data_IF_962436504478
#
_entry.id   IF_962436504478
#
_cell.length_a   1.000
_cell.length_b   1.000
_cell.length_c   1.000
_cell.angle_alpha   90.00
_cell.angle_beta   90.00
_cell.angle_gamma   90.00
#
_symmetry.space_group_name_H-M   'P 1'
#
loop_
_entity.id
_entity.type
_entity.pdbx_description
1 polymer ?
#
# COMPACT_ATOMS: atom_id res chain seq x y z
N UNK A 1 -1.93 15.00 -15.75
CA UNK A 1 -2.10 13.72 -16.81
C UNK A 1 -3.37 13.66 -16.78
N UNK A 2 -4.79 14.45 -17.86
CA UNK A 2 -6.12 14.63 -17.70
C UNK A 2 -6.71 13.45 -17.91
N UNK A 3 -8.22 13.54 -17.19
CA UNK A 3 -9.06 12.88 -16.71
C UNK A 3 -9.19 11.74 -17.96
N UNK A 4 -8.65 10.45 -17.79
CA UNK A 4 -8.68 9.23 -18.37
C UNK A 4 -10.13 8.46 -18.17
N UNK A 5 -11.22 8.04 -19.43
CA UNK A 5 -12.21 7.86 -18.94
C UNK A 5 -11.87 5.97 -18.70
N UNK A 6 -11.79 5.35 -17.70
CA UNK A 6 -11.66 3.40 -17.54
C UNK A 6 -12.74 3.07 -18.09
N UNK A 7 -13.81 3.47 -17.89
CA UNK A 7 -14.75 2.46 -18.14
C UNK A 7 -16.15 3.49 -18.26
N UNK A 8 -16.94 3.25 -19.55
CA UNK A 8 -18.24 4.42 -19.67
C UNK A 8 -19.34 3.36 -19.94
N UNK A 9 -19.41 1.67 -20.14
CA UNK A 9 -20.48 1.08 -19.83
C UNK A 9 -21.47 0.90 -19.02
N UNK A 10 -22.34 0.97 -18.84
CA UNK A 10 -23.69 0.84 -17.99
C UNK A 10 -24.77 -0.46 -18.82
N UNK A 11 -25.12 -0.81 -17.09
CA UNK A 11 -26.00 -1.74 -17.50
C UNK A 11 -27.17 -1.33 -16.46
N UNK A 12 -29.06 -1.79 -16.97
CA UNK A 12 -29.47 -1.38 -16.27
C UNK A 12 -29.82 -2.53 -14.95
N UNK A 13 -30.12 -1.52 -13.48
CA UNK A 13 -30.42 -2.47 -12.10
C UNK A 13 -31.70 -2.92 -12.28
N UNK A 14 -31.38 -4.51 -11.81
CA UNK A 14 -32.40 -5.77 -11.96
C UNK A 14 -34.22 -4.82 -11.46
N UNK A 15 -33.93 -3.89 -10.80
CA UNK A 15 -35.68 -3.31 -10.31
C UNK A 15 -35.89 -2.05 -11.68
N UNK A 16 -35.19 -1.55 -13.03
CA UNK A 16 -35.68 -1.16 -13.92
C UNK A 16 -35.52 0.53 -13.62
N UNK A 17 -35.18 0.87 -12.18
CA UNK A 17 -35.75 2.19 -12.02
C UNK A 17 -33.90 3.00 -11.82
N UNK A 18 -33.03 2.12 -11.97
CA UNK A 18 -31.76 2.60 -12.11
C UNK A 18 -30.51 2.11 -12.78
N UNK A 19 -29.69 3.04 -13.32
CA UNK A 19 -28.55 2.64 -14.46
C UNK A 19 -27.13 2.51 -13.58
N UNK A 20 -26.45 1.09 -13.31
CA UNK A 20 -25.50 1.47 -13.02
C UNK A 20 -24.22 1.09 -13.55
N UNK A 21 -23.19 1.64 -13.29
CA UNK A 21 -21.83 1.39 -14.38
C UNK A 21 -20.86 1.10 -13.00
N UNK A 22 -20.02 -0.74 -13.35
CA UNK A 22 -18.61 -0.65 -12.60
C UNK A 22 -17.82 -0.82 -13.48
N UNK A 23 -16.51 -0.47 -12.27
CA UNK A 23 -15.33 -0.82 -12.92
C UNK A 23 -14.52 -1.79 -12.16
N UNK A 24 -13.84 -2.45 -12.24
CA UNK A 24 -13.06 -3.42 -11.62
C UNK A 24 -11.65 -3.04 -12.07
N UNK A 25 -10.82 -2.88 -11.43
CA UNK A 25 -9.19 -2.17 -11.44
C UNK A 25 -8.44 -3.78 -11.41
N UNK A 26 -8.04 -3.87 -12.34
CA UNK A 26 -7.08 -5.24 -11.83
C UNK A 26 -5.36 -4.95 -12.37
N UNK A 27 -4.40 -5.85 -11.38
CA UNK A 27 -3.21 -5.44 -11.83
C UNK A 27 -2.71 -4.21 -11.28
N UNK A 28 -3.15 -3.69 -10.39
CA UNK A 28 -3.22 -2.40 -9.75
C UNK A 28 -1.56 -2.32 -9.04
N UNK A 29 -0.44 -1.44 -9.27
CA UNK A 29 0.92 -1.20 -8.92
C UNK A 29 1.12 -0.12 -8.01
N UNK A 30 2.19 0.13 -7.79
CA UNK A 30 2.73 0.72 -6.54
C UNK A 30 2.27 2.79 -7.07
N UNK A 31 2.30 2.65 -8.03
CA UNK A 31 2.63 3.95 -9.23
C UNK A 31 0.69 4.30 -8.26
N UNK A 32 -0.13 3.43 -8.50
CA UNK A 32 -1.88 3.70 -7.87
C UNK A 32 -2.27 4.29 -6.82
N UNK A 33 -1.45 4.43 -6.20
CA UNK A 33 -1.56 4.60 -4.80
C UNK A 33 -2.39 6.15 -4.43
N UNK A 34 -3.31 6.09 -3.78
CA UNK A 34 -4.08 7.53 -3.76
C UNK A 34 -4.54 7.97 -5.44
N UNK A 35 -4.49 6.85 -6.54
CA UNK A 35 -5.10 7.46 -7.32
C UNK A 35 -6.80 7.98 -7.35
N UNK A 36 -7.13 8.98 -7.83
CA UNK A 36 -8.81 9.54 -7.57
C UNK A 36 -9.39 8.57 -8.45
N UNK A 37 -10.42 8.36 -8.34
CA UNK A 37 -11.17 7.25 -9.63
C UNK A 37 -12.46 8.56 -9.10
N UNK A 38 -13.24 8.89 -9.63
CA UNK A 38 -14.12 9.51 -10.01
C UNK A 38 -15.39 9.40 -11.17
N UNK A 39 -16.56 8.58 -10.55
CA UNK A 39 -17.53 8.35 -11.49
C UNK A 39 -18.50 9.70 -11.59
N UNK A 40 -19.10 9.75 -12.92
CA UNK A 40 -19.58 10.96 -13.22
C UNK A 40 -20.72 10.14 -13.62
N UNK A 41 -22.10 10.73 -13.32
CA UNK A 41 -23.54 10.39 -14.12
C UNK A 41 -23.65 11.76 -15.25
N UNK A 42 -24.34 11.86 -16.38
CA UNK A 42 -24.67 12.74 -17.21
C UNK A 42 -25.90 12.26 -17.61
N UNK A 43 -26.87 13.34 -17.68
CA UNK A 43 -28.21 12.94 -17.78
C UNK A 43 -28.61 13.73 -19.16
N UNK A 44 -28.18 15.10 -19.31
CA UNK A 44 -28.30 16.22 -19.70
C UNK A 44 -27.31 17.24 -20.47
N UNK A 45 -27.34 18.28 -21.55
CA UNK A 45 -26.19 19.25 -21.31
C UNK A 45 -26.85 20.36 -20.70
N UNK A 46 -27.93 20.65 -19.52
CA UNK A 46 -28.21 21.27 -18.74
C UNK A 46 -28.25 21.78 -17.47
N UNK A 47 -27.52 20.75 -17.08
CA UNK A 47 -27.42 20.92 -15.26
C UNK A 47 -25.81 19.76 -15.62
N UNK A 48 -24.74 20.14 -14.46
CA UNK A 48 -23.83 19.62 -14.01
C UNK A 48 -24.22 17.97 -14.23
N UNK A 49 -23.09 17.02 -14.52
CA UNK A 49 -22.96 15.81 -14.33
C UNK A 49 -22.92 15.54 -12.61
N UNK A 50 -23.75 14.70 -11.55
CA UNK A 50 -23.23 14.13 -10.23
C UNK A 50 -22.15 13.42 -10.72
N UNK A 51 -21.16 14.11 -9.61
CA UNK A 51 -19.89 13.44 -9.16
C UNK A 51 -19.63 12.56 -7.79
N UNK A 52 -18.84 11.73 -7.67
CA UNK A 52 -18.92 11.03 -6.66
C UNK A 52 -17.28 10.94 -6.91
N UNK A 53 -16.09 10.76 -5.79
CA UNK A 53 -15.03 10.63 -6.24
C UNK A 53 -14.11 9.75 -4.74
N UNK A 54 -13.78 8.63 -5.55
CA UNK A 54 -13.03 7.73 -4.49
C UNK A 54 -11.38 7.47 -4.86
N UNK A 55 -10.89 7.18 -3.50
CA UNK A 55 -9.13 7.20 -3.38
C UNK A 55 -8.84 5.73 -3.29
N UNK A 56 -7.92 5.57 -4.24
CA UNK A 56 -7.25 3.93 -3.96
C UNK A 56 -6.05 4.06 -2.68
N UNK A 57 -6.59 2.93 -2.03
CA UNK A 57 -5.60 3.11 -0.20
C UNK A 57 -4.90 1.31 -0.94
N UNK A 58 -3.92 1.45 -0.28
CA UNK A 58 -3.23 0.19 -0.45
C UNK A 58 -2.06 0.01 0.47
N UNK A 59 -1.76 -1.65 0.84
CA UNK A 59 -0.98 -2.01 1.24
C UNK A 59 -0.18 -3.07 0.53
N UNK A 60 1.56 -2.34 1.31
CA UNK A 60 2.70 -2.70 0.28
C UNK A 60 3.36 -4.08 1.74
N UNK A 61 4.21 -5.03 1.04
CA UNK A 61 5.05 -5.42 1.58
C UNK A 61 6.17 -4.96 1.43
N UNK A 62 7.33 -5.19 2.56
CA UNK A 62 8.53 -4.50 2.43
C UNK A 62 9.08 -4.88 0.93
N UNK A 63 9.76 -3.59 0.31
CA UNK A 63 10.20 -4.24 -0.98
C UNK A 63 11.66 -4.32 -0.60
N UNK A 64 12.55 -4.49 0.58
CA UNK A 64 14.01 -4.71 0.88
C UNK A 64 13.63 -4.73 2.59
N UNK A 65 14.38 -6.19 2.79
CA UNK A 65 14.71 -6.01 4.29
C UNK A 65 16.46 -7.14 4.47
N UNK A 66 17.38 -6.53 5.03
CA UNK A 66 18.28 -6.83 5.31
C UNK A 66 18.80 -6.38 7.12
N UNK A 67 19.65 -7.13 7.61
CA UNK A 67 20.40 -7.59 8.59
C UNK A 67 21.38 -6.86 8.08
N UNK A 68 22.04 -5.51 9.21
CA UNK A 68 22.99 -4.95 8.80
C UNK A 68 24.26 -5.37 10.11
N UNK A 69 25.24 -6.41 9.68
CA UNK A 69 26.10 -7.16 10.39
C UNK A 69 27.69 -5.75 9.90
N UNK A 70 28.19 -5.80 11.11
CA UNK A 70 29.84 -5.54 10.86
C UNK A 70 30.68 -6.92 9.84
N UNK A 71 31.51 -6.51 9.21
CA UNK A 71 32.53 -6.80 8.95
C UNK A 71 33.24 -7.95 9.63
N UNK A 72 32.91 -8.42 10.89
CA UNK A 72 33.57 -8.83 11.62
C UNK A 72 33.67 -10.30 12.31
N UNK A 73 34.28 -11.26 12.35
CA UNK A 73 33.61 -12.73 12.68
C UNK A 73 33.05 -12.55 14.04
N UNK A 74 31.63 -13.20 14.52
CA UNK A 74 31.47 -13.26 15.85
C UNK A 74 32.12 -14.44 16.25
N UNK A 75 32.15 -13.78 17.79
CA UNK A 75 33.22 -14.54 18.52
C UNK A 75 32.35 -15.14 19.73
N UNK A 76 32.36 -16.61 20.63
CA UNK A 76 31.43 -17.22 21.51
C UNK A 76 31.86 -16.07 22.95
N UNK A 77 30.89 -16.18 23.90
CA UNK A 77 30.79 -15.15 24.93
C UNK A 77 30.95 -13.25 24.55
N UNK A 78 30.89 -12.85 23.17
CA UNK A 78 30.76 -11.64 23.09
C UNK A 78 29.54 -11.56 23.33
N UNK A 79 28.42 -10.13 23.17
CA UNK A 79 27.43 -9.54 22.80
C UNK A 79 27.89 -8.80 21.45
N UNK A 80 26.30 -8.78 20.78
CA UNK A 80 26.71 -7.83 19.28
C UNK A 80 25.42 -7.72 19.41
N UNK A 81 25.24 -6.39 18.83
CA UNK A 81 24.08 -5.62 18.20
C UNK A 81 23.48 -5.74 16.84
N UNK A 82 22.60 -6.23 16.51
CA UNK A 82 22.34 -6.45 15.24
C UNK A 82 21.20 -5.78 14.45
N UNK A 83 21.74 -4.89 13.73
CA UNK A 83 20.51 -3.84 13.27
C UNK A 83 19.79 -4.62 11.96
N UNK A 84 18.43 -4.46 11.67
CA UNK A 84 17.76 -5.04 10.66
C UNK A 84 17.27 -3.85 10.33
N UNK A 85 17.36 -3.22 8.76
CA UNK A 85 16.50 -2.16 8.21
C UNK A 85 15.62 -3.17 7.00
N UNK A 86 13.98 -2.63 7.11
CA UNK A 86 13.24 -2.69 6.26
C UNK A 86 12.84 -1.58 5.02
N UNK A 87 12.08 -1.75 4.03
CA UNK A 87 11.92 -0.12 3.44
C UNK A 87 11.01 -0.36 2.49
N UNK A 88 10.21 0.52 2.11
CA UNK A 88 9.42 0.32 1.34
C UNK A 88 8.21 -0.24 1.38
N UNK A 89 7.61 -0.21 2.78
CA UNK A 89 6.09 -1.38 3.47
C UNK A 89 5.17 -0.05 3.80
N UNK A 90 4.19 -0.34 3.42
CA UNK A 90 2.75 0.53 3.67
C UNK A 90 1.76 -0.54 4.32
N UNK A 91 1.25 -0.27 5.27
CA UNK A 91 1.72 0.41 6.72
C UNK A 91 3.25 -0.05 7.18
N UNK A 92 3.64 0.11 7.86
CA UNK A 92 5.07 0.47 8.34
C UNK A 92 5.22 -0.97 9.12
N UNK A 93 6.75 -2.07 8.49
CA UNK A 93 6.61 -3.39 8.99
C UNK A 93 6.78 -3.42 10.32
N UNK A 94 6.40 -4.58 10.82
CA UNK A 94 6.68 -4.83 12.00
C UNK A 94 7.58 -5.67 11.92
N UNK A 95 8.70 -5.76 12.49
CA UNK A 95 10.15 -6.82 12.58
C UNK A 95 10.04 -7.55 14.00
N UNK A 96 10.53 -8.16 13.62
CA UNK A 96 10.71 -9.49 14.60
C UNK A 96 11.93 -10.39 14.57
N UNK A 97 12.90 -10.24 15.49
CA UNK A 97 14.11 -11.58 15.77
C UNK A 97 14.24 -12.87 15.58
N UNK A 98 14.30 -13.63 15.77
CA UNK A 98 14.43 -15.04 15.56
C UNK A 98 15.58 -15.61 16.03
N UNK A 99 16.13 -16.44 16.84
CA UNK A 99 17.20 -17.29 16.91
C UNK A 99 17.15 -18.85 17.27
N UNK A 100 17.41 -19.82 16.15
CA UNK A 100 17.19 -21.51 16.52
C UNK A 100 15.53 -21.34 17.20
N UNK A 101 14.87 -20.79 16.48
CA UNK A 101 13.32 -20.88 16.55
C UNK A 101 12.64 -20.55 17.53
N UNK A 102 13.65 -19.36 18.52
CA UNK A 102 13.02 -18.79 19.27
C UNK A 102 13.20 -17.49 19.16
N UNK A 103 11.91 -17.10 19.37
CA UNK A 103 12.07 -15.18 19.26
C UNK A 103 12.90 -15.06 20.38
N UNK A 104 13.27 -13.46 19.23
CA UNK A 104 13.93 -12.51 20.52
C UNK A 104 13.05 -11.54 21.00
N UNK A 105 13.31 -11.16 22.76
CA UNK A 105 12.66 -9.96 23.27
C UNK A 105 13.00 -9.10 23.26
N UNK A 106 14.52 -8.84 23.38
CA UNK A 106 15.04 -7.71 23.99
C UNK A 106 15.31 -6.85 22.66
N UNK A 107 14.35 -6.67 21.83
CA UNK A 107 14.61 -5.41 20.45
C UNK A 107 13.89 -4.23 20.75
N UNK A 108 14.97 -3.38 20.10
CA UNK A 108 14.79 -1.52 19.62
C UNK A 108 14.41 -1.40 18.71
N UNK A 109 13.15 -1.23 18.28
CA UNK A 109 12.42 -0.74 16.79
C UNK A 109 12.89 1.03 16.58
N UNK A 110 13.41 1.68 15.83
CA UNK A 110 13.38 2.94 15.58
C UNK A 110 12.67 3.34 14.07
N UNK A 111 12.01 4.17 13.89
CA UNK A 111 11.36 4.41 12.72
C UNK A 111 11.90 5.35 12.20
N UNK A 112 12.22 5.68 11.06
CA UNK A 112 12.88 7.10 10.09
C UNK A 112 11.54 7.91 10.10
N UNK A 113 12.14 9.18 10.35
CA UNK A 113 11.16 10.42 9.98
C UNK A 113 9.86 10.85 8.55
N UNK A 114 10.84 9.97 7.83
CA UNK A 114 9.88 9.47 6.68
C UNK A 114 8.93 8.96 6.70
N UNK A 115 9.00 7.72 7.35
CA UNK A 115 8.31 6.76 7.84
C UNK A 115 8.57 5.19 6.69
N UNK A 116 9.60 5.48 5.68
CA UNK A 116 9.83 4.70 4.36
C UNK A 116 11.07 3.60 5.12
N UNK A 117 11.61 3.60 6.25
CA UNK A 117 12.71 2.74 6.62
C UNK A 117 11.86 2.60 8.53
N UNK A 118 12.37 1.01 8.68
CA UNK A 118 12.10 0.83 10.07
C UNK A 118 13.32 -0.45 10.47
#
# INVERSE_FOLDING_TARGET
RGDEIIQNRTSVAPTGSAVRNQVVLVDLGREDLHSELTCRAWNNNKTLPLSSTVHVDMNFRPLDVHILVSSQPLSAGRRYDLLCQSSGSRPQAKVTWWKGGKRLESIKETTSNDGNTT
#
